data_IF_975314920431
#
_entry.id   IF_975314920431
#
_cell.length_a   1.000
_cell.length_b   1.000
_cell.length_c   1.000
_cell.angle_alpha   90.00
_cell.angle_beta   90.00
_cell.angle_gamma   90.00
#
_symmetry.space_group_name_H-M   'P 1'
#
loop_
_entity.id
_entity.type
_entity.pdbx_description
1 polymer ?
#
# COMPACT_ATOMS: atom_id res chain seq x y z
N UNK A 1 -15.25 5.00 -20.44
CA UNK A 1 -14.93 3.44 -20.57
C UNK A 1 -13.30 3.34 -19.22
N UNK A 2 -12.62 4.15 -19.64
CA UNK A 2 -11.51 4.41 -18.96
C UNK A 2 -11.82 4.68 -16.98
N UNK A 3 -13.38 5.06 -16.56
CA UNK A 3 -13.27 5.28 -14.97
C UNK A 3 -13.55 4.03 -14.52
N UNK A 4 -14.15 3.02 -14.91
CA UNK A 4 -14.41 1.66 -14.76
C UNK A 4 -12.81 0.95 -14.38
N UNK A 5 -12.25 0.98 -15.52
CA UNK A 5 -10.94 0.39 -15.54
C UNK A 5 -10.40 0.98 -14.43
N UNK A 6 -10.11 2.47 -13.80
CA UNK A 6 -9.11 2.96 -12.88
C UNK A 6 -9.99 2.27 -11.31
N UNK A 7 -11.26 2.63 -11.32
CA UNK A 7 -11.81 2.08 -10.05
C UNK A 7 -11.48 0.76 -9.78
N UNK A 8 -11.61 -0.33 -11.05
CA UNK A 8 -10.99 -1.53 -10.75
C UNK A 8 -9.95 -1.68 -10.26
N UNK A 9 -8.78 -0.86 -10.93
CA UNK A 9 -7.56 -0.70 -10.10
C UNK A 9 -7.37 -0.13 -8.80
N UNK A 10 -7.49 0.93 -8.48
CA UNK A 10 -7.74 1.26 -7.43
C UNK A 10 -8.78 0.45 -6.25
N UNK A 11 -9.69 -0.02 -6.59
CA UNK A 11 -10.54 -1.49 -5.99
C UNK A 11 -9.44 -2.37 -5.45
N UNK A 12 -8.80 -3.06 -6.27
CA UNK A 12 -7.99 -4.08 -6.27
C UNK A 12 -7.24 -3.65 -4.90
N UNK A 13 -6.13 -2.71 -5.36
CA UNK A 13 -5.18 -2.08 -4.14
C UNK A 13 -5.77 -2.19 -3.02
N UNK A 14 -7.03 -1.36 -2.85
CA UNK A 14 -7.98 -0.99 -1.56
C UNK A 14 -8.47 -2.28 -0.96
N UNK A 15 -8.79 -3.51 -1.65
CA UNK A 15 -9.00 -4.96 -0.96
C UNK A 15 -7.94 -5.60 -0.20
N UNK A 16 -6.54 -5.32 -1.15
CA UNK A 16 -5.49 -5.65 -0.41
C UNK A 16 -4.91 -5.55 0.60
N UNK A 17 -5.64 -3.87 1.04
CA UNK A 17 -5.06 -3.55 2.21
C UNK A 17 -6.51 -3.63 3.42
N UNK A 18 -7.49 -3.61 2.89
CA UNK A 18 -8.69 -3.80 3.49
C UNK A 18 -8.74 -5.35 4.21
N UNK A 19 -8.21 -6.85 3.43
CA UNK A 19 -7.54 -7.59 3.56
C UNK A 19 -6.64 -7.48 4.99
N UNK A 20 -5.51 -6.83 4.68
CA UNK A 20 -4.78 -7.06 5.90
C UNK A 20 -5.20 -6.20 7.44
N UNK A 21 -6.20 -5.62 7.03
CA UNK A 21 -7.04 -4.99 7.89
C UNK A 21 -8.40 -5.96 8.64
N UNK A 22 -8.52 -6.94 8.70
CA UNK A 22 -9.51 -7.35 8.75
C UNK A 22 -10.13 -8.02 10.30
N UNK A 23 -8.61 -7.58 10.89
CA UNK A 23 -8.55 -8.36 12.40
C UNK A 23 -8.61 -7.04 13.26
N UNK A 24 -8.25 -5.77 12.38
CA UNK A 24 -7.33 -4.59 12.99
C UNK A 24 -8.81 -3.69 14.02
N UNK A 25 -8.49 -3.12 14.81
CA UNK A 25 -10.04 -2.65 15.57
C UNK A 25 -9.56 -1.56 15.32
N UNK A 26 -8.35 -0.40 15.62
CA UNK A 26 -8.05 0.93 15.52
C UNK A 26 -7.10 1.59 14.55
N UNK A 27 -7.28 2.85 14.37
CA UNK A 27 -5.97 3.40 13.39
C UNK A 27 -4.31 2.79 13.47
N UNK A 28 -3.76 3.14 12.46
CA UNK A 28 -2.22 2.76 11.98
C UNK A 28 -2.01 3.51 12.83
N UNK A 29 -0.45 3.39 13.30
CA UNK A 29 0.90 4.04 13.68
C UNK A 29 1.55 4.57 12.24
N UNK A 30 1.89 5.23 12.34
CA UNK A 30 2.72 5.99 10.84
C UNK A 30 3.64 4.91 10.00
N UNK A 31 4.73 4.18 11.68
CA UNK A 31 5.25 3.14 11.33
C UNK A 31 4.29 1.65 10.63
N UNK A 32 3.49 1.39 11.55
CA UNK A 32 2.74 0.07 10.92
C UNK A 32 1.96 0.31 9.71
N UNK A 33 1.76 1.64 9.02
CA UNK A 33 1.12 1.77 7.70
C UNK A 33 2.28 1.87 6.21
N UNK A 34 4.10 2.36 7.39
CA UNK A 34 4.83 2.23 6.47
C UNK A 34 5.13 0.49 5.85
N UNK A 35 4.97 -0.39 6.99
CA UNK A 35 5.61 -1.50 6.93
C UNK A 35 4.11 -2.74 5.60
N UNK A 36 3.26 -1.86 6.17
CA UNK A 36 2.02 -2.37 6.08
C UNK A 36 1.83 -2.23 3.82
N UNK A 37 2.27 -0.63 3.50
CA UNK A 37 3.16 -0.60 2.29
C UNK A 37 4.37 -1.22 2.24
N UNK A 38 5.28 -1.30 2.34
CA UNK A 38 6.05 -2.52 2.33
C UNK A 38 5.75 -3.70 2.04
N UNK A 39 4.88 -4.27 2.76
CA UNK A 39 4.76 -5.73 2.18
C UNK A 39 3.71 -5.87 1.10
N UNK A 40 2.65 -4.38 0.36
CA UNK A 40 2.36 -4.49 -0.26
C UNK A 40 2.73 -4.24 -1.72
N UNK A 41 4.24 -3.60 -1.67
CA UNK A 41 5.25 -3.34 -2.39
C UNK A 41 6.29 -4.78 -2.82
N UNK A 42 6.31 -5.20 -2.00
CA UNK A 42 6.70 -6.65 -2.08
C UNK A 42 5.92 -8.25 -2.43
N UNK A 43 4.13 -7.79 -2.43
CA UNK A 43 3.26 -8.56 -2.70
C UNK A 43 3.44 -9.87 -3.80
N UNK A 44 4.05 -9.71 -4.94
CA UNK A 44 4.64 -10.27 -5.86
C UNK A 44 5.72 -11.48 -5.46
N UNK A 45 6.80 -11.02 -4.82
CA UNK A 45 8.24 -11.53 -4.41
C UNK A 45 8.03 -13.11 -4.82
N UNK A 46 7.18 -13.72 -4.25
CA UNK A 46 6.58 -15.11 -4.45
C UNK A 46 6.61 -15.59 -6.12
N UNK A 47 5.70 -14.80 -6.41
CA UNK A 47 5.30 -15.11 -8.04
C UNK A 47 7.00 -14.97 -8.82
N UNK A 48 7.60 -13.46 -8.58
CA UNK A 48 8.99 -13.88 -9.18
C UNK A 48 10.16 -14.64 -9.05
N UNK A 49 10.15 -15.27 -7.56
CA UNK A 49 10.94 -16.15 -7.51
C UNK A 49 10.65 -17.34 -8.37
N UNK A 50 9.41 -17.61 -8.18
CA UNK A 50 8.53 -18.93 -9.02
C UNK A 50 8.87 -18.66 -10.41
N UNK A 51 8.93 -17.28 -11.01
CA UNK A 51 9.46 -17.47 -12.76
C UNK A 51 10.85 -17.70 -12.52
N UNK A 52 11.64 -17.04 -11.78
CA UNK A 52 13.39 -17.04 -12.09
C UNK A 52 13.26 -18.80 -12.00
N UNK A 53 13.07 -19.46 -10.94
CA UNK A 53 13.19 -20.45 -10.46
C UNK A 53 12.78 -21.31 -11.75
N UNK A 54 12.20 -21.68 -12.31
CA UNK A 54 11.40 -22.29 -13.59
C UNK A 54 11.99 -21.71 -14.92
N UNK A 55 12.70 -20.84 -15.17
CA UNK A 55 13.30 -20.22 -15.79
C UNK A 55 15.00 -20.53 -15.59
N UNK A 56 15.46 -20.64 -14.60
CA UNK A 56 16.83 -21.37 -14.42
C UNK A 56 17.06 -23.36 -14.29
N UNK A 57 16.00 -23.22 -14.53
CA UNK A 57 15.94 -24.69 -14.58
C UNK A 57 15.26 -25.35 -16.13
N UNK A 58 14.60 -24.65 -17.27
CA UNK A 58 14.57 -24.52 -18.30
C UNK A 58 14.46 -23.83 -19.31
N UNK A 59 16.14 -23.19 -20.19
CA UNK A 59 15.60 -22.42 -21.10
C UNK A 59 14.94 -22.04 -21.95
N UNK A 60 14.33 -23.44 -22.56
CA UNK A 60 13.20 -23.18 -23.26
C UNK A 60 12.14 -22.76 -23.07
N UNK A 61 11.42 -22.37 -21.71
CA UNK A 61 10.25 -21.88 -21.29
C UNK A 61 10.11 -20.54 -20.69
N UNK A 62 12.05 -20.12 -21.38
CA UNK A 62 12.05 -18.93 -20.17
C UNK A 62 11.39 -17.57 -21.08
N UNK A 63 10.37 -17.75 -22.58
CA UNK A 63 9.84 -16.71 -22.66
C UNK A 63 8.12 -16.78 -21.80
N UNK A 64 7.77 -18.20 -21.85
CA UNK A 64 6.29 -18.33 -20.93
C UNK A 64 5.75 -17.12 -20.34
N UNK A 65 6.68 -16.46 -19.49
CA UNK A 65 6.31 -16.09 -17.95
C UNK A 65 6.88 -14.51 -18.42
N UNK A 66 7.60 -14.15 -19.94
CA UNK A 66 8.46 -12.45 -20.02
C UNK A 66 7.48 -11.75 -19.70
N UNK A 67 6.24 -11.78 -20.42
CA UNK A 67 5.26 -10.47 -20.18
C UNK A 67 4.80 -9.99 -19.01
N UNK A 68 4.41 -11.34 -18.12
CA UNK A 68 3.25 -11.14 -17.04
C UNK A 68 5.09 -10.59 -15.64
N UNK A 69 6.24 -11.70 -15.92
CA UNK A 69 7.25 -11.04 -15.19
C UNK A 69 7.70 -9.08 -15.57
N UNK A 70 7.59 -8.68 -16.68
CA UNK A 70 7.67 -7.41 -17.40
C UNK A 70 6.59 -6.69 -16.64
N UNK A 71 5.17 -6.99 -16.59
CA UNK A 71 4.20 -6.18 -16.26
C UNK A 71 4.00 -6.39 -14.61
N UNK A 72 5.10 -7.22 -14.25
CA UNK A 72 4.82 -6.79 -12.39
C UNK A 72 6.19 -5.69 -12.54
N UNK A 73 7.41 -6.27 -12.91
CA UNK A 73 8.28 -5.06 -12.45
C UNK A 73 7.98 -3.74 -13.15
N UNK A 74 7.32 -3.39 -13.92
CA UNK A 74 7.09 -2.05 -14.20
C UNK A 74 6.04 -1.93 -13.53
N UNK A 75 5.13 -2.51 -12.84
CA UNK A 75 4.19 -2.28 -11.78
C UNK A 75 4.89 -1.82 -11.00
N UNK A 76 5.70 -2.50 -10.39
CA UNK A 76 6.34 -2.28 -8.48
C UNK A 76 7.32 -1.31 -8.86
N UNK A 77 8.07 -1.07 -9.60
CA UNK A 77 9.21 0.11 -10.29
C UNK A 77 7.97 1.20 -9.84
N UNK A 78 6.94 1.22 -10.46
CA UNK A 78 6.23 2.62 -10.23
C UNK A 78 5.69 2.80 -8.97
N UNK A 79 5.23 1.80 -8.50
CA UNK A 79 4.95 2.16 -7.20
C UNK A 79 5.70 2.27 -6.51
N UNK A 80 7.05 1.80 -6.27
CA UNK A 80 8.13 2.32 -5.17
C UNK A 80 8.39 3.56 -5.46
N UNK A 81 8.45 4.14 -6.65
CA UNK A 81 9.33 5.34 -6.65
C UNK A 81 8.29 6.37 -6.34
N UNK A 82 6.55 6.33 -6.72
CA UNK A 82 5.72 6.83 -6.26
C UNK A 82 5.84 6.86 -4.68
N UNK A 83 6.08 5.66 -4.18
CA UNK A 83 5.85 5.69 -2.54
C UNK A 83 7.02 6.55 -2.02
N UNK A 84 8.67 6.69 -2.74
CA UNK A 84 9.38 6.93 -2.36
C UNK A 84 9.96 8.40 -2.58
N UNK A 85 8.87 8.76 -3.34
CA UNK A 85 8.56 9.86 -4.06
C UNK A 85 7.37 10.88 -3.92
N UNK A 86 6.66 11.05 -4.71
CA UNK A 86 5.38 11.87 -4.46
C UNK A 86 4.09 11.37 -3.68
N UNK A 87 4.39 10.23 -3.47
CA UNK A 87 3.28 9.16 -2.88
C UNK A 87 2.47 8.22 -3.40
N UNK A 88 1.65 6.99 -2.61
CA UNK A 88 1.13 6.47 -3.21
C UNK A 88 -0.46 7.08 -2.98
N UNK A 89 -1.58 7.17 -3.95
CA UNK A 89 -2.83 7.37 -3.48
C UNK A 89 -3.67 5.98 -2.75
N UNK A 90 -3.62 6.70 -1.07
CA UNK A 90 -4.48 5.49 -0.29
C UNK A 90 -5.17 6.54 0.21
N UNK A 91 -6.59 6.03 0.67
CA UNK A 91 -6.56 6.48 2.73
C UNK A 91 -6.00 6.96 3.87
N UNK A 92 -5.70 7.93 3.79
CA UNK A 92 -5.28 8.05 5.65
C UNK A 92 -5.30 6.89 6.48
N UNK A 93 -5.05 5.98 6.67
CA UNK A 93 -4.99 4.60 7.96
C UNK A 93 -4.89 4.89 8.90
N UNK A 94 -4.17 6.19 9.16
CA UNK A 94 -3.69 6.86 10.53
C UNK A 94 -5.05 7.43 10.95
N UNK A 95 -5.72 7.89 10.27
CA UNK A 95 -6.86 8.87 10.52
C UNK A 95 -7.90 7.79 11.10
N UNK A 96 -8.18 8.58 12.68
CA UNK A 96 -9.23 7.23 12.86
C UNK A 96 -10.81 7.37 12.08
N UNK A 97 -10.64 8.63 11.82
CA UNK A 97 -12.27 8.82 11.02
C UNK A 97 -12.20 8.28 9.81
N UNK A 98 -11.01 8.19 8.80
CA UNK A 98 -11.24 7.89 7.53
C UNK A 98 -10.68 6.28 7.69
N UNK A 99 -9.91 5.93 8.63
CA UNK A 99 -9.74 4.26 9.44
C UNK A 99 -11.54 3.57 9.17
N UNK A 100 -12.00 4.26 10.06
CA UNK A 100 -13.25 4.00 10.49
C UNK A 100 -14.35 3.81 8.63
N UNK A 101 -14.28 4.67 7.84
CA UNK A 101 -14.93 4.64 6.98
C UNK A 101 -14.33 3.66 5.84
N UNK A 102 -12.96 3.34 5.74
CA UNK A 102 -11.94 2.57 4.72
C UNK A 102 -12.46 1.23 5.75
N UNK A 103 -12.88 0.82 6.99
CA UNK A 103 -13.22 -0.50 7.38
C UNK A 103 -14.80 -0.76 6.99
N UNK A 104 -15.70 0.40 6.99
CA UNK A 104 -17.10 -0.27 6.70
C UNK A 104 -16.99 0.12 5.13
N UNK A 105 -16.55 0.13 4.32
CA UNK A 105 -16.08 -0.15 2.90
C UNK A 105 -16.04 -1.64 2.45
N UNK A 106 -17.01 -1.86 1.68
CA UNK A 106 -17.87 -3.20 1.15
C UNK A 106 -16.90 -3.67 0.03
N UNK A 107 -15.82 -3.16 -0.32
CA UNK A 107 -15.09 -3.56 -1.35
C UNK A 107 -15.86 -3.13 -3.14
N UNK A 108 -17.23 -2.29 -2.93
CA UNK A 108 -17.52 -1.76 -3.85
C UNK A 108 -16.99 -0.51 -4.92
N UNK A 109 -16.78 -0.76 -5.66
CA UNK A 109 -15.93 -0.11 -6.59
C UNK A 109 -16.29 1.26 -7.02
N UNK A 110 -17.78 1.20 -6.82
CA UNK A 110 -19.24 2.71 -6.55
C UNK A 110 -18.52 3.41 -5.45
N UNK A 111 -18.33 3.12 -4.04
CA UNK A 111 -18.33 3.52 -3.20
C UNK A 111 -17.16 4.00 -3.11
N UNK A 112 -15.88 3.61 -3.65
CA UNK A 112 -14.39 4.38 -3.69
C UNK A 112 -14.76 5.93 -3.68
N UNK A 113 -15.62 6.36 -4.71
CA UNK A 113 -15.97 7.93 -4.67
C UNK A 113 -16.05 8.73 -3.23
N UNK A 114 -16.77 7.94 -1.97
CA UNK A 114 -16.62 8.57 -1.22
C UNK A 114 -15.79 8.27 -0.20
N UNK A 115 -15.23 7.36 -0.25
CA UNK A 115 -13.13 7.51 0.31
C UNK A 115 -12.21 9.03 0.12
N UNK A 116 -11.95 9.20 1.16
CA UNK A 116 -10.97 10.11 0.83
C UNK A 116 -9.13 9.84 0.44
N UNK A 117 -9.21 10.30 -0.44
CA UNK A 117 -7.82 9.46 -0.89
C UNK A 117 -6.73 10.94 -0.95
N UNK A 118 -5.46 10.27 -0.52
CA UNK A 118 -4.02 10.95 -0.10
C UNK A 118 -3.46 10.21 -0.79
N UNK A 119 -2.17 11.19 -1.02
CA UNK A 119 -0.80 11.07 -1.36
C UNK A 119 0.14 10.91 -0.49
N UNK A 120 -0.19 9.52 -0.18
CA UNK A 120 1.05 8.40 1.45
C UNK A 120 2.09 8.43 0.53
N UNK A 121 3.57 9.39 1.30
CA UNK A 121 4.75 8.71 0.55
C UNK A 121 5.37 8.41 1.79
N UNK A 122 6.14 7.93 2.01
CA UNK A 122 7.44 7.36 3.12
C UNK A 122 7.75 8.54 3.57
N UNK A 123 8.27 9.67 3.08
CA UNK A 123 8.55 11.19 3.70
C UNK A 123 7.70 11.83 4.41
N UNK A 124 6.19 11.38 4.58
CA UNK A 124 4.84 11.74 5.34
C UNK A 124 4.95 11.08 6.52
N UNK A 125 5.03 9.67 6.37
CA UNK A 125 4.96 9.12 7.30
C UNK A 125 6.00 8.62 8.35
N UNK A 126 7.24 9.32 7.87
CA UNK A 126 8.52 9.15 8.54
C UNK A 126 8.45 10.74 9.40
N UNK A 127 7.69 11.83 9.00
CA UNK A 127 7.56 12.72 9.07
C UNK A 127 6.38 12.83 10.36
N UNK A 128 5.59 12.19 10.57
CA UNK A 128 4.54 11.97 11.58
C UNK A 128 5.10 11.03 12.55
N UNK A 129 6.15 9.78 12.43
CA UNK A 129 6.91 9.18 13.80
C UNK A 129 7.41 10.24 14.27
N UNK A 130 8.26 11.50 14.03
CA UNK A 130 9.08 12.07 14.26
C UNK A 130 8.67 13.32 15.52
N UNK A 131 7.44 13.79 14.95
CA UNK A 131 6.13 14.58 15.73
C UNK A 131 5.60 14.37 17.25
N UNK A 132 5.55 12.84 16.89
CA UNK A 132 4.67 12.34 18.33
C UNK A 132 6.13 12.04 19.04
N UNK A 133 7.09 11.59 18.90
CA UNK A 133 8.06 11.18 19.67
C UNK A 133 8.56 12.64 20.20
N UNK A 134 8.57 13.45 19.75
CA UNK A 134 9.34 15.21 19.80
C UNK A 134 8.30 15.67 21.17
N UNK A 135 6.84 15.16 21.07
CA UNK A 135 6.24 15.95 21.89
C UNK A 135 5.35 15.44 23.05
N UNK A 136 6.35 14.00 23.17
CA UNK A 136 6.13 13.36 24.72
C UNK A 136 7.32 13.67 25.59
N UNK A 137 8.19 14.32 25.16
CA UNK A 137 9.50 14.55 26.09
C UNK A 137 9.28 15.98 26.74
N UNK A 138 7.82 16.86 26.72
CA UNK A 138 7.76 17.97 27.56
C UNK A 138 6.59 18.15 28.41
N UNK A 139 6.52 17.08 28.99
CA UNK A 139 5.48 17.08 30.35
C UNK A 139 5.83 16.32 31.27
N UNK A 140 6.81 16.46 31.74
CA UNK A 140 7.90 16.08 33.28
C UNK A 140 8.61 16.91 33.33
N UNK A 141 8.05 18.24 33.99
CA UNK A 141 9.42 18.85 34.73
C UNK A 141 7.65 19.25 35.39
N UNK A 142 7.29 19.30 36.53
CA UNK A 142 6.67 19.64 37.88
C UNK A 142 7.42 19.69 39.11
N UNK A 143 8.07 20.57 39.49
CA UNK A 143 8.21 20.98 41.01
C UNK A 143 8.71 22.49 41.10
#
# INVERSE_FOLDING_TARGET
MGHAVKANIVGKKLGWFAEQLEDRTGPLTSSEFEQMIESYLSRFDEELEQIKLVQSINKQRNNQHASREASIKMTLEKEQENFNGGGLELPDLCDAMEFKKFQQWDGNAQSIQHLKMHFISRKRLQTNNKIVDSSTNENMTTD
#
